data_IF_702490933161
#
_entry.id   IF_702490933161
#
_cell.length_a   1.000
_cell.length_b   1.000
_cell.length_c   1.000
_cell.angle_alpha   90.00
_cell.angle_beta   90.00
_cell.angle_gamma   90.00
#
_symmetry.space_group_name_H-M   'P 1'
#
loop_
_entity.id
_entity.type
_entity.pdbx_description
1 polymer ?
#
# COMPACT_ATOMS: atom_id res chain seq x y z
N UNK A 1 30.98 47.19 26.12
CA UNK A 1 29.94 46.90 26.01
C UNK A 1 29.34 45.23 27.14
N UNK A 2 29.61 45.13 28.09
CA UNK A 2 29.77 44.14 28.80
C UNK A 2 28.61 43.68 29.21
N UNK A 3 27.76 42.76 28.56
CA UNK A 3 26.34 41.82 29.09
C UNK A 3 26.45 40.57 29.84
N UNK A 4 26.63 41.21 30.46
CA UNK A 4 26.68 40.00 32.10
C UNK A 4 25.07 39.56 32.03
N UNK A 5 25.27 38.10 31.80
CA UNK A 5 23.74 37.51 31.84
C UNK A 5 23.73 37.39 33.24
N UNK A 6 22.06 37.96 34.01
CA UNK A 6 21.85 37.56 35.45
C UNK A 6 22.25 36.00 35.68
N UNK A 7 22.51 36.32 36.76
CA UNK A 7 22.97 34.93 37.82
C UNK A 7 21.96 34.08 37.71
N UNK A 8 20.44 34.23 37.11
CA UNK A 8 19.65 33.62 37.73
C UNK A 8 18.84 32.99 35.47
N UNK A 9 19.52 33.62 34.81
CA UNK A 9 19.12 33.17 33.56
C UNK A 9 20.56 32.54 33.37
N UNK A 10 21.84 32.48 33.96
CA UNK A 10 23.25 31.43 33.70
C UNK A 10 22.72 30.01 34.17
N UNK A 11 22.35 29.77 35.47
CA UNK A 11 20.91 28.86 36.41
C UNK A 11 20.25 28.02 35.12
N UNK A 12 19.40 28.85 34.67
CA UNK A 12 18.49 28.34 34.11
C UNK A 12 18.66 27.75 32.72
N UNK A 13 20.24 28.32 31.76
CA UNK A 13 20.54 27.91 30.76
C UNK A 13 21.30 26.30 31.03
N UNK A 14 21.94 26.45 32.18
CA UNK A 14 22.88 25.25 32.90
C UNK A 14 21.93 24.28 33.15
N UNK A 15 20.74 24.21 33.82
CA UNK A 15 19.46 23.56 34.25
C UNK A 15 18.79 22.68 32.58
N UNK A 16 18.71 23.74 31.37
CA UNK A 16 18.35 23.11 29.97
C UNK A 16 19.24 22.37 29.67
N UNK A 17 20.56 22.73 30.21
CA UNK A 17 21.54 22.09 29.26
C UNK A 17 21.67 20.51 29.51
N UNK A 18 21.49 20.90 31.07
CA UNK A 18 22.04 19.18 31.57
C UNK A 18 20.46 18.44 31.71
N UNK A 19 19.59 18.95 31.30
CA UNK A 19 18.28 18.16 30.53
C UNK A 19 18.20 18.04 29.83
N UNK A 20 18.53 18.36 28.44
CA UNK A 20 18.80 18.01 26.94
C UNK A 20 20.22 16.66 27.56
N UNK A 21 21.07 17.25 28.06
CA UNK A 21 22.21 16.32 28.09
C UNK A 21 21.65 14.97 28.38
N UNK A 22 21.17 14.86 29.83
CA UNK A 22 20.42 13.47 30.47
C UNK A 22 19.54 12.63 29.14
N UNK A 23 18.42 13.97 28.51
CA UNK A 23 16.76 13.31 27.55
C UNK A 23 18.30 12.59 26.45
N UNK A 24 19.33 13.18 25.52
CA UNK A 24 19.91 12.61 24.83
C UNK A 24 21.25 11.56 25.18
N UNK A 25 21.51 11.52 26.55
CA UNK A 25 22.22 10.69 27.02
C UNK A 25 21.37 9.29 27.19
N UNK A 26 20.58 9.02 27.63
CA UNK A 26 18.77 8.59 27.56
C UNK A 26 18.73 7.86 26.81
N UNK A 27 18.36 8.16 25.27
CA UNK A 27 17.95 8.17 24.01
C UNK A 27 19.06 7.27 23.51
N UNK A 28 20.32 7.61 23.81
CA UNK A 28 21.69 7.12 22.93
C UNK A 28 21.67 5.41 24.03
N UNK A 29 21.58 5.51 25.24
CA UNK A 29 21.94 4.80 25.71
C UNK A 29 20.52 3.19 25.81
N UNK A 30 19.09 3.87 25.55
CA UNK A 30 18.06 3.16 24.59
C UNK A 30 18.49 2.93 23.41
N UNK A 31 19.21 3.59 22.41
CA UNK A 31 19.50 3.30 21.47
C UNK A 31 20.76 1.94 20.83
N UNK A 32 21.57 2.24 22.05
CA UNK A 32 22.51 1.14 21.96
C UNK A 32 22.34 -0.29 21.94
N UNK A 33 21.28 -0.66 22.53
CA UNK A 33 20.86 -1.99 22.13
C UNK A 33 20.00 -2.63 21.21
N UNK A 34 19.26 -1.69 20.55
CA UNK A 34 18.91 -1.38 19.12
C UNK A 34 19.82 -1.52 17.79
N UNK A 35 21.50 -0.88 18.21
CA UNK A 35 22.15 -1.05 17.20
C UNK A 35 23.11 -1.58 16.96
N UNK A 36 23.01 -2.76 18.07
CA UNK A 36 24.39 -3.87 17.48
C UNK A 36 23.34 -5.51 18.07
N UNK A 37 22.16 -5.59 17.38
CA UNK A 37 22.02 -7.09 17.59
C UNK A 37 23.02 -7.83 16.33
N UNK A 38 23.63 -8.80 17.35
CA UNK A 38 24.24 -9.68 16.19
C UNK A 38 23.07 -9.92 15.02
N UNK A 39 23.15 -9.97 13.60
CA UNK A 39 22.13 -10.05 13.12
C UNK A 39 22.04 -11.68 12.58
N UNK A 40 21.99 -12.60 13.72
CA UNK A 40 21.61 -13.86 13.36
C UNK A 40 20.21 -13.85 12.30
N UNK A 41 20.31 -14.08 11.19
CA UNK A 41 18.98 -14.58 10.35
C UNK A 41 18.25 -15.26 11.15
N UNK A 42 16.67 -14.82 11.02
CA UNK A 42 16.05 -15.66 12.26
C UNK A 42 15.56 -16.93 11.47
N UNK A 43 15.11 -18.08 11.88
CA UNK A 43 14.44 -19.33 11.08
C UNK A 43 13.23 -18.73 10.39
N UNK A 44 12.41 -19.68 9.40
CA UNK A 44 11.68 -18.98 8.93
C UNK A 44 10.19 -19.67 10.31
N UNK A 45 10.81 -20.31 10.56
CA UNK A 45 9.30 -20.95 11.99
C UNK A 45 9.66 -19.50 13.18
N UNK A 46 10.28 -18.58 12.70
CA UNK A 46 10.30 -17.53 13.74
C UNK A 46 9.82 -16.67 13.26
N UNK A 47 10.03 -16.44 12.12
CA UNK A 47 9.31 -14.99 11.05
C UNK A 47 8.05 -15.48 11.05
N UNK A 48 7.70 -16.71 10.76
CA UNK A 48 6.27 -16.82 11.06
C UNK A 48 5.36 -16.80 12.37
N UNK A 49 6.20 -16.92 13.26
CA UNK A 49 5.63 -16.90 14.97
C UNK A 49 5.75 -15.04 15.19
N UNK A 50 6.78 -14.37 14.56
CA UNK A 50 6.37 -12.85 14.24
C UNK A 50 5.48 -12.01 13.61
N UNK A 51 5.15 -12.88 12.48
CA UNK A 51 3.64 -12.35 11.54
C UNK A 51 2.44 -12.63 12.24
N UNK A 52 2.63 -14.06 12.74
CA UNK A 52 1.34 -14.35 13.69
C UNK A 52 1.18 -13.19 14.87
N UNK A 53 2.12 -12.88 16.15
CA UNK A 53 2.13 -12.10 16.96
C UNK A 53 1.65 -10.13 16.21
N UNK A 54 2.31 -9.57 15.02
CA UNK A 54 1.79 -8.85 14.48
C UNK A 54 0.26 -9.07 14.09
N UNK A 55 0.11 -10.15 13.63
CA UNK A 55 -1.34 -9.94 12.84
C UNK A 55 -2.31 -9.98 14.72
N UNK A 56 -2.22 -10.52 15.48
CA UNK A 56 -2.71 -10.14 17.13
C UNK A 56 -2.55 -8.96 17.36
N UNK A 57 -1.37 -7.87 17.38
CA UNK A 57 -1.74 -6.54 17.55
C UNK A 57 -2.29 -5.50 17.05
N UNK A 58 -2.02 -6.01 15.37
CA UNK A 58 -3.14 -5.05 14.26
C UNK A 58 -4.38 -5.69 15.13
N UNK A 59 -5.11 -6.88 14.76
CA UNK A 59 -6.27 -6.92 15.48
C UNK A 59 -6.57 -6.00 16.35
N UNK A 60 -5.95 -5.90 17.80
CA UNK A 60 -5.93 -5.30 18.97
C UNK A 60 -6.70 -3.92 18.59
N UNK A 61 -5.51 -3.29 17.87
CA UNK A 61 -5.69 -1.73 17.20
C UNK A 61 -6.48 -1.25 16.44
N UNK A 62 -7.25 -2.40 15.89
CA UNK A 62 -8.92 -2.45 14.62
C UNK A 62 -9.72 -1.52 15.42
N UNK A 63 -9.43 -2.32 17.41
CA UNK A 63 -10.53 -1.80 18.36
C UNK A 63 -10.32 -0.87 18.96
N UNK A 64 -9.18 -0.08 18.98
CA UNK A 64 -8.65 0.98 19.50
C UNK A 64 -9.61 2.43 19.01
N UNK A 65 -10.15 3.39 19.88
CA UNK A 65 -10.66 4.81 19.20
C UNK A 65 -9.36 5.62 19.75
N UNK A 66 -9.45 6.37 18.17
CA UNK A 66 -8.84 7.03 17.57
C UNK A 66 -8.50 8.47 18.85
N UNK A 67 -9.65 8.86 19.24
CA UNK A 67 -10.27 10.01 20.44
C UNK A 67 -9.31 11.08 20.07
N UNK A 68 -10.04 10.94 18.82
CA UNK A 68 -9.70 12.72 17.70
C UNK A 68 -7.93 12.64 17.06
N UNK A 69 -7.42 11.44 17.61
CA UNK A 69 -6.15 11.58 16.48
C UNK A 69 -5.61 10.51 16.09
N UNK A 70 -6.78 10.65 14.79
CA UNK A 70 -6.98 9.33 13.67
C UNK A 70 -5.40 9.64 12.86
N UNK A 71 -5.25 10.83 12.51
CA UNK A 71 -4.25 10.85 11.23
C UNK A 71 -2.77 10.58 12.11
N UNK A 72 -3.05 10.64 13.25
CA UNK A 72 -1.67 10.54 13.76
C UNK A 72 -1.03 8.72 14.23
N UNK A 73 -2.77 8.18 14.11
CA UNK A 73 -2.58 6.61 14.13
C UNK A 73 -2.16 5.92 12.67
N UNK A 74 -3.25 6.91 11.81
CA UNK A 74 -2.73 6.68 10.48
C UNK A 74 -1.55 6.71 10.13
N UNK A 75 -0.38 7.76 10.23
CA UNK A 75 0.88 7.88 10.07
C UNK A 75 1.65 6.99 10.77
N UNK A 76 1.40 6.65 11.89
CA UNK A 76 2.11 5.33 13.26
C UNK A 76 2.08 3.89 12.24
N UNK A 77 0.78 3.64 11.69
CA UNK A 77 0.17 2.59 11.02
C UNK A 77 0.94 2.43 9.63
N UNK A 78 1.14 3.53 9.14
CA UNK A 78 1.68 3.21 7.64
C UNK A 78 3.32 3.27 7.93
N UNK A 79 3.83 4.16 9.29
CA UNK A 79 5.21 3.86 9.03
C UNK A 79 5.61 1.96 9.24
N UNK A 80 4.43 1.75 10.06
CA UNK A 80 4.53 0.15 10.67
C UNK A 80 4.89 -0.76 9.76
N UNK A 81 4.13 -0.57 7.98
CA UNK A 81 3.46 -1.05 7.01
C UNK A 81 4.85 -0.46 6.59
N UNK A 82 5.81 0.73 6.28
CA UNK A 82 6.79 0.64 5.20
C UNK A 82 8.34 -0.61 6.28
N UNK A 83 7.73 -0.53 7.11
CA UNK A 83 8.69 -1.43 8.14
C UNK A 83 8.33 -3.27 7.56
N UNK A 84 7.07 -3.26 7.75
CA UNK A 84 6.93 -4.55 7.61
C UNK A 84 7.06 -4.84 6.29
N UNK A 85 6.65 -4.20 4.95
CA UNK A 85 7.07 -4.25 3.75
C UNK A 85 8.08 -4.18 2.77
N UNK A 86 8.60 -3.23 3.89
CA UNK A 86 10.41 -3.38 3.70
C UNK A 86 11.36 -4.87 4.41
N UNK A 87 10.58 -5.36 4.61
CA UNK A 87 11.17 -7.01 5.31
C UNK A 87 11.60 -7.64 4.66
N UNK A 88 12.20 -7.79 3.39
CA UNK A 88 12.47 -8.62 2.41
C UNK A 88 12.67 -10.15 2.63
N UNK A 89 13.97 -10.27 4.12
CA UNK A 89 14.08 -11.55 4.02
C UNK A 89 13.10 -12.31 4.94
N UNK A 90 11.74 -11.35 6.00
CA UNK A 90 10.83 -11.95 6.08
C UNK A 90 9.47 -12.49 5.30
N UNK A 91 9.51 -11.43 4.13
CA UNK A 91 8.90 -11.63 2.95
C UNK A 91 9.06 -12.71 2.13
N UNK A 92 10.20 -13.16 2.44
CA UNK A 92 10.51 -14.18 1.56
C UNK A 92 9.82 -15.79 2.24
N UNK A 93 9.65 -15.88 3.02
CA UNK A 93 9.45 -16.70 3.86
C UNK A 93 7.65 -16.98 4.05
N UNK A 94 7.07 -15.50 4.48
CA UNK A 94 5.98 -15.42 5.28
C UNK A 94 4.73 -14.10 4.17
N UNK A 95 5.52 -13.93 3.39
CA UNK A 95 4.66 -12.99 2.17
C UNK A 95 3.86 -11.90 2.79
N UNK A 96 3.25 -11.25 2.22
CA UNK A 96 2.50 -10.00 2.37
C UNK A 96 0.89 -10.04 3.52
N UNK A 97 0.58 -10.96 3.76
CA UNK A 97 -1.07 -11.06 4.24
C UNK A 97 -1.53 -9.93 4.82
N UNK A 98 -0.63 -9.46 5.75
CA UNK A 98 -0.81 -8.30 6.53
C UNK A 98 -0.91 -7.32 5.88
N UNK A 99 -1.09 -6.92 4.79
CA UNK A 99 -1.30 -5.53 3.84
C UNK A 99 -2.19 -5.20 3.98
N UNK A 100 -3.54 -5.86 3.70
CA UNK A 100 -5.07 -5.80 3.64
C UNK A 100 -5.37 -5.07 5.25
N UNK A 101 -4.82 -5.71 6.69
CA UNK A 101 -4.94 -5.13 7.75
C UNK A 101 -4.48 -3.75 8.10
N UNK A 102 -3.10 -3.73 7.57
CA UNK A 102 -2.27 -1.95 7.33
C UNK A 102 -3.52 -1.41 6.44
N UNK A 103 -3.67 -1.40 5.58
CA UNK A 103 -4.65 -0.48 4.73
C UNK A 103 -6.15 -0.34 5.57
N UNK A 104 -6.89 -1.38 6.32
CA UNK A 104 -7.68 -1.31 7.18
C UNK A 104 -7.55 -0.23 8.14
N UNK A 105 -6.66 -0.29 8.89
CA UNK A 105 -6.20 0.46 9.80
C UNK A 105 -5.20 1.70 9.71
N UNK A 106 -4.81 2.13 8.29
CA UNK A 106 -4.66 3.61 7.88
C UNK A 106 -6.06 3.97 7.79
N UNK A 107 -6.78 3.38 6.33
CA UNK A 107 -8.39 4.02 5.85
C UNK A 107 -8.75 4.15 7.25
N UNK A 108 -9.42 3.88 8.23
CA UNK A 108 -10.05 3.68 9.21
C UNK A 108 -9.98 5.07 10.26
N UNK A 109 -8.63 4.85 10.24
CA UNK A 109 -8.40 6.26 10.74
C UNK A 109 -7.83 8.26 10.18
N UNK A 110 -7.45 7.73 9.42
CA UNK A 110 -7.08 8.68 7.99
C UNK A 110 -7.25 8.55 6.61
N UNK A 111 -8.97 7.94 5.62
CA UNK A 111 -8.81 8.18 4.77
C UNK A 111 -8.79 8.80 3.56
N UNK A 112 -8.32 10.02 3.92
CA UNK A 112 -7.82 11.15 3.20
C UNK A 112 -6.23 10.67 2.88
N UNK A 113 -5.76 10.14 3.19
CA UNK A 113 -4.24 10.05 3.46
C UNK A 113 -3.86 8.92 2.16
N UNK A 114 -4.19 9.49 0.84
CA UNK A 114 -3.74 9.37 -0.36
C UNK A 114 -2.55 8.65 -0.55
N UNK A 115 -1.32 9.16 -0.19
CA UNK A 115 0.17 8.50 -0.81
C UNK A 115 -0.28 7.18 0.20
N UNK A 116 -0.22 7.06 0.82
CA UNK A 116 -0.47 5.75 1.89
C UNK A 116 -1.41 4.96 0.97
N UNK A 117 -2.74 5.53 1.27
CA UNK A 117 -3.47 4.44 0.72
C UNK A 117 -2.94 4.13 -0.64
N UNK A 118 -2.30 4.61 -1.90
CA UNK A 118 -2.20 4.50 -3.05
C UNK A 118 -0.77 2.87 -3.17
N UNK A 119 0.02 3.20 -1.69
CA UNK A 119 0.72 1.76 -1.74
C UNK A 119 0.52 1.67 -1.13
N UNK A 120 -0.29 0.85 -0.14
CA UNK A 120 -0.71 -0.09 0.34
C UNK A 120 -1.46 -0.83 -0.36
N UNK A 121 -2.43 -0.50 -0.95
CA UNK A 121 -3.37 -0.69 -2.28
C UNK A 121 -2.83 -1.73 -3.17
N UNK A 122 -1.47 -1.19 -3.70
CA UNK A 122 -0.68 -2.06 -4.68
C UNK A 122 0.15 -3.34 -3.59
N UNK A 123 0.35 -3.18 -2.52
CA UNK A 123 0.51 -4.31 -1.37
C UNK A 123 -1.04 -5.36 -1.49
N UNK A 124 -1.74 -4.52 -1.37
CA UNK A 124 -2.63 -5.72 -0.95
C UNK A 124 -3.25 -6.42 -2.75
N UNK A 125 -3.21 -5.63 -3.00
CA UNK A 125 -3.90 -6.11 -4.20
C UNK A 125 -2.76 -7.30 -5.08
N UNK A 126 -1.74 -6.81 -5.41
CA UNK A 126 -0.43 -7.41 -6.11
C UNK A 126 0.35 -8.45 -5.11
N UNK A 127 0.62 -8.04 -4.09
CA UNK A 127 1.64 -8.64 -3.59
C UNK A 127 0.76 -9.63 -2.53
N UNK A 128 -0.03 -9.44 -1.64
CA UNK A 128 -1.37 -10.10 -0.78
C UNK A 128 -1.85 -10.50 -1.72
N UNK A 129 -2.25 -10.56 -3.13
CA UNK A 129 -2.89 -11.35 -4.41
C UNK A 129 -4.56 -11.16 -3.51
N UNK A 130 -5.01 -9.93 -2.85
CA UNK A 130 -6.02 -9.92 -2.07
C UNK A 130 -6.56 -8.06 -2.99
N UNK A 131 -7.18 -8.55 -3.89
CA UNK A 131 -7.62 -7.71 -5.28
C UNK A 131 -9.24 -6.75 -4.75
N UNK A 132 -9.69 -7.65 -3.85
CA UNK A 132 -11.28 -7.13 -3.50
C UNK A 132 -11.57 -6.28 -2.44
N UNK A 133 -10.05 -6.77 -1.19
CA UNK A 133 -9.66 -5.95 -0.73
C UNK A 133 -9.29 -4.40 -0.58
N UNK A 134 -8.43 -4.57 -1.38
CA UNK A 134 -7.76 -3.20 -1.79
C UNK A 134 -9.27 -2.76 -2.59
N UNK A 135 -9.87 -2.46 -3.57
CA UNK A 135 -11.02 -2.04 -4.18
C UNK A 135 -11.76 -1.80 -2.67
N UNK A 136 -12.37 -2.61 -1.72
CA UNK A 136 -13.44 -2.29 -0.55
C UNK A 136 -12.27 -1.05 0.17
N UNK A 137 -11.18 -0.98 0.33
CA UNK A 137 -10.63 0.23 1.35
C UNK A 137 -10.57 1.25 0.50
N UNK A 138 -10.00 1.18 -1.12
CA UNK A 138 -9.74 2.64 -1.61
C UNK A 138 -11.15 3.16 -2.17
N UNK A 139 -12.59 2.49 -2.21
CA UNK A 139 -13.42 3.02 -2.14
C UNK A 139 -14.23 3.73 -0.42
N UNK A 140 -13.47 3.27 0.39
CA UNK A 140 -13.83 4.01 1.78
C UNK A 140 -12.78 5.42 1.82
N UNK A 141 -11.88 5.18 1.07
CA UNK A 141 -11.03 6.38 1.10
C UNK A 141 -11.27 7.52 0.33
N UNK A 142 -12.14 6.94 -0.82
CA UNK A 142 -12.66 7.66 -1.92
C UNK A 142 -14.16 8.51 -1.39
N UNK A 143 -14.71 7.74 -0.79
CA UNK A 143 -15.42 8.27 0.06
C UNK A 143 -15.62 9.61 0.50
N UNK A 144 -14.52 9.89 1.57
CA UNK A 144 -13.99 10.59 2.45
C UNK A 144 -13.20 11.81 1.52
N UNK A 145 -12.35 11.72 0.51
CA UNK A 145 -11.42 12.16 -0.17
C UNK A 145 -12.29 12.95 -0.99
N UNK A 146 -11.91 14.50 -1.42
CA UNK A 146 -12.31 15.51 -2.16
C UNK A 146 -11.92 14.89 -3.74
N UNK A 147 -12.28 15.53 -4.73
CA UNK A 147 -11.57 15.82 -5.99
C UNK A 147 -10.20 16.42 -6.15
N UNK A 148 -10.20 17.77 -4.94
CA UNK A 148 -9.03 18.19 -5.14
C UNK A 148 -8.65 18.48 -4.18
N UNK A 149 -7.36 18.57 -3.90
CA UNK A 149 -6.52 18.74 -2.30
C UNK A 149 -5.50 19.97 -2.39
N UNK A 150 -5.14 20.37 -1.46
CA UNK A 150 -4.27 21.65 -1.23
C UNK A 150 -2.91 20.65 -1.27
N UNK A 151 -2.03 21.43 -2.27
CA UNK A 151 -0.31 20.34 -2.21
C UNK A 151 -0.34 19.15 -1.95
N UNK A 152 -1.64 18.07 -2.64
CA UNK A 152 -0.90 16.69 -2.96
C UNK A 152 0.49 16.02 -3.29
N UNK A 153 0.47 15.26 -2.24
CA UNK A 153 1.99 14.29 -2.75
C UNK A 153 1.32 13.81 -3.97
N UNK A 154 0.50 13.01 -4.04
CA UNK A 154 -0.33 12.42 -5.53
C UNK A 154 -1.90 13.28 -5.62
N UNK A 155 -2.47 13.49 -6.27
CA UNK A 155 -3.54 13.91 -6.79
C UNK A 155 -4.45 12.69 -6.88
N UNK A 156 -5.60 13.07 -5.44
CA UNK A 156 -6.57 11.98 -5.53
C UNK A 156 -7.38 11.42 -5.97
N UNK A 157 -7.50 11.59 -7.52
CA UNK A 157 -7.65 11.04 -8.65
C UNK A 157 -7.31 9.45 -9.07
N UNK A 158 -5.88 9.63 -8.43
CA UNK A 158 -5.07 8.07 -8.43
C UNK A 158 -5.84 6.93 -7.55
N UNK A 159 -6.44 7.49 -6.74
CA UNK A 159 -7.15 6.08 -5.71
C UNK A 159 -8.31 5.71 -6.97
N UNK A 160 -9.00 6.63 -7.90
CA UNK A 160 -9.89 6.18 -8.91
C UNK A 160 -8.80 4.68 -9.66
N UNK A 161 -7.92 5.43 -10.65
CA UNK A 161 -6.76 5.02 -10.95
C UNK A 161 -6.53 3.93 -10.77
N UNK A 162 -6.41 3.70 -9.50
CA UNK A 162 -5.96 2.15 -8.82
C UNK A 162 -7.06 1.30 -8.73
N UNK A 163 -7.85 2.13 -8.13
CA UNK A 163 -9.51 1.25 -8.18
C UNK A 163 -9.73 0.33 -9.50
N UNK A 164 -9.72 1.54 -10.47
CA UNK A 164 -9.90 0.70 -12.03
C UNK A 164 -9.05 -0.21 -12.77
N UNK A 165 -8.39 -0.15 -12.09
CA UNK A 165 -6.65 -1.44 -12.29
C UNK A 165 -7.06 -2.38 -11.90
N UNK A 166 -7.47 -2.19 -10.60
CA UNK A 166 -8.21 -3.62 -9.94
C UNK A 166 -9.33 -4.67 -9.77
N UNK A 167 -10.36 -3.53 -10.06
CA UNK A 167 -11.54 -3.91 -11.05
C UNK A 167 -11.04 -4.61 -12.31
N UNK A 168 -10.81 -4.02 -12.90
CA UNK A 168 -10.03 -4.49 -14.73
C UNK A 168 -9.63 -5.63 -14.73
N UNK A 169 -8.33 -5.80 -14.00
CA UNK A 169 -6.99 -6.90 -14.04
C UNK A 169 -7.09 -7.93 -13.00
N UNK A 170 -7.86 -7.57 -12.13
CA UNK A 170 -7.98 -8.81 -10.91
C UNK A 170 -9.62 -8.92 -10.82
N UNK A 171 -10.52 -8.48 -11.09
CA UNK A 171 -12.24 -8.93 -10.68
C UNK A 171 -12.66 -9.36 -11.82
N UNK A 172 -12.05 -8.73 -13.21
CA UNK A 172 -12.68 -8.51 -14.33
C UNK A 172 -13.91 -7.80 -14.47
N UNK A 173 -14.20 -7.11 -13.98
CA UNK A 173 -15.30 -5.89 -13.98
C UNK A 173 -15.09 -4.66 -14.97
N UNK A 174 -15.41 -4.85 -15.75
CA UNK A 174 -15.33 -4.08 -16.94
C UNK A 174 -16.26 -2.56 -16.60
N UNK A 175 -17.14 -3.01 -16.08
CA UNK A 175 -18.09 -1.71 -15.69
C UNK A 175 -17.66 -1.09 -14.94
N UNK A 176 -17.67 -1.47 -13.80
CA UNK A 176 -16.71 -0.99 -12.63
C UNK A 176 -15.76 0.05 -13.01
N UNK A 177 -14.52 -0.63 -13.49
CA UNK A 177 -13.31 0.23 -14.00
C UNK A 177 -13.20 0.93 -14.89
N UNK A 178 -14.31 1.04 -16.06
CA UNK A 178 -15.31 1.91 -16.80
C UNK A 178 -15.49 3.19 -15.72
N UNK A 179 -16.63 3.27 -15.03
CA UNK A 179 -16.92 4.15 -13.98
C UNK A 179 -15.63 4.80 -12.98
N UNK A 180 -14.63 3.73 -12.62
CA UNK A 180 -13.15 4.17 -11.69
C UNK A 180 -12.94 4.72 -13.07
N UNK A 181 -12.52 5.04 -14.01
CA UNK A 181 -11.82 5.53 -14.97
C UNK A 181 -12.64 7.08 -15.56
N UNK A 182 -13.67 6.91 -15.29
CA UNK A 182 -14.59 7.99 -15.81
C UNK A 182 -14.77 9.22 -14.83
N UNK A 183 -14.83 8.66 -13.48
CA UNK A 183 -14.67 9.40 -12.42
C UNK A 183 -13.10 9.88 -11.66
N UNK A 184 -12.08 9.01 -12.18
CA UNK A 184 -10.45 9.57 -12.32
C UNK A 184 -10.76 10.63 -13.42
N UNK A 185 -10.77 10.78 -14.45
CA UNK A 185 -11.37 12.06 -15.82
C UNK A 185 -11.82 12.97 -15.09
N UNK A 186 -12.77 12.90 -14.46
CA UNK A 186 -13.70 14.07 -14.15
C UNK A 186 -13.12 14.76 -12.59
N UNK A 187 -12.19 13.85 -11.78
CA UNK A 187 -11.29 14.38 -10.83
C UNK A 187 -10.11 15.00 -11.46
N UNK A 188 -9.40 14.53 -12.04
CA UNK A 188 -8.36 15.38 -13.40
C UNK A 188 -8.68 16.39 -13.50
N UNK A 189 -10.17 16.77 -14.22
CA UNK A 189 -10.31 17.86 -15.04
C UNK A 189 -10.58 19.28 -13.75
N UNK A 190 -10.51 18.92 -12.43
CA UNK A 190 -10.81 19.85 -11.23
C UNK A 190 -9.17 20.64 -11.48
N UNK A 191 -8.38 20.09 -11.43
CA UNK A 191 -6.83 21.00 -11.63
C UNK A 191 -6.57 21.77 -12.62
N UNK A 192 -5.83 22.71 -12.60
CA UNK A 192 -5.44 23.66 -13.19
C UNK A 192 -4.48 22.45 -14.31
N UNK A 193 -4.45 23.62 -16.24
CA UNK A 193 -3.91 23.14 -17.23
C UNK A 193 -2.49 22.91 -16.98
N UNK A 194 -1.34 24.13 -16.25
CA UNK A 194 -0.26 23.68 -16.53
C UNK A 194 0.03 23.18 -15.08
N UNK A 195 -0.86 22.02 -14.31
CA UNK A 195 -0.15 21.34 -13.07
C UNK A 195 0.91 20.75 -13.13
N UNK A 196 1.74 20.28 -12.01
CA UNK A 196 2.81 19.33 -11.97
C UNK A 196 2.37 18.00 -12.61
N UNK A 197 1.32 17.34 -12.19
CA UNK A 197 0.74 16.36 -12.66
C UNK A 197 0.18 15.78 -14.22
N UNK A 198 0.20 17.08 -14.78
CA UNK A 198 0.01 16.73 -16.00
C UNK A 198 -1.26 16.21 -16.38
N UNK A 199 -2.35 16.70 -15.33
CA UNK A 199 -3.94 16.40 -14.67
C UNK A 199 -4.87 16.36 -15.94
N UNK A 200 -4.37 17.11 -17.12
CA UNK A 200 -4.78 17.36 -18.28
C UNK A 200 -5.32 16.07 -19.17
N UNK A 201 -4.07 15.79 -19.34
CA UNK A 201 -3.40 14.77 -20.58
C UNK A 201 -4.29 13.29 -19.43
N UNK A 202 -3.83 13.07 -17.84
CA UNK A 202 -4.44 11.96 -17.61
C UNK A 202 -6.19 11.52 -17.85
N UNK A 203 -6.64 12.98 -17.68
CA UNK A 203 -8.18 13.01 -17.65
C UNK A 203 -8.18 12.87 -19.41
N UNK A 204 -7.77 12.95 -19.90
CA UNK A 204 -7.70 12.38 -21.66
C UNK A 204 -7.48 10.95 -21.83
N UNK A 205 -6.76 10.65 -21.06
CA UNK A 205 -6.23 9.23 -21.45
C UNK A 205 -7.45 8.44 -20.60
N UNK A 206 -7.71 8.73 -19.19
CA UNK A 206 -8.61 8.08 -19.12
C UNK A 206 -10.28 8.27 -19.73
N UNK A 207 -10.65 8.99 -19.94
CA UNK A 207 -11.36 9.29 -21.50
C UNK A 207 -11.13 8.12 -22.31
N UNK A 208 -10.17 7.99 -22.69
CA UNK A 208 -10.11 6.88 -24.06
C UNK A 208 -9.75 5.77 -23.52
N UNK A 209 -8.70 5.41 -22.23
CA UNK A 209 -9.50 4.07 -21.84
C UNK A 209 -10.90 3.27 -21.65
N UNK A 210 -11.73 4.56 -21.35
CA UNK A 210 -13.20 4.38 -21.08
C UNK A 210 -14.25 3.83 -22.76
N UNK A 211 -13.36 4.42 -23.51
CA UNK A 211 -14.14 3.98 -25.07
C UNK A 211 -13.43 3.25 -25.63
N UNK A 212 -12.04 3.07 -25.19
CA UNK A 212 -11.58 1.24 -25.62
C UNK A 212 -12.42 0.25 -25.07
N UNK A 213 -12.74 0.40 -23.41
CA UNK A 213 -13.42 -0.58 -23.23
C UNK A 213 -15.01 -0.98 -23.33
N UNK A 214 -15.37 0.22 -23.82
CA UNK A 214 -16.60 0.02 -23.90
C UNK A 214 -16.66 -0.52 -25.75
N UNK A 215 -15.57 -0.59 -26.64
CA UNK A 215 -15.28 -1.60 -27.55
C UNK A 215 -14.51 -2.69 -27.74
N UNK A 216 -13.79 -2.80 -26.61
CA UNK A 216 -13.19 -3.96 -26.46
C UNK A 216 -13.44 -4.58 -25.04
N UNK A 217 -14.50 -4.74 -24.38
CA UNK A 217 -14.78 -5.17 -23.16
C UNK A 217 -13.88 -6.70 -22.64
N UNK A 218 -13.68 -7.86 -23.13
CA UNK A 218 -12.78 -8.51 -22.92
C UNK A 218 -11.65 -8.08 -22.93
N UNK A 219 -11.12 -8.36 -21.22
CA UNK A 219 -9.97 -8.35 -20.59
C UNK A 219 -9.07 -9.48 -20.30
N UNK A 220 -9.46 -10.55 -20.80
CA UNK A 220 -9.15 -12.00 -20.17
C UNK A 220 -7.55 -12.35 -20.12
N UNK A 221 -6.76 -12.07 -21.74
CA UNK A 221 -5.65 -11.71 -21.85
C UNK A 221 -4.75 -11.10 -20.40
N UNK A 222 -5.56 -9.49 -20.36
CA UNK A 222 -4.71 -8.58 -19.62
C UNK A 222 -4.70 -9.26 -18.06
N UNK A 223 -5.90 -10.20 -17.63
CA UNK A 223 -6.26 -10.29 -16.39
C UNK A 223 -4.92 -11.30 -16.33
N UNK A 224 -5.00 -12.44 -17.10
CA UNK A 224 -4.29 -13.60 -16.98
C UNK A 224 -3.09 -13.15 -16.85
N UNK A 225 -1.79 -11.95 -17.39
CA UNK A 225 -1.16 -11.00 -17.27
C UNK A 225 -0.89 -11.01 -15.63
N UNK A 226 -2.23 -10.24 -15.51
CA UNK A 226 -1.77 -9.75 -14.15
C UNK A 226 -1.51 -10.76 -12.71
N UNK A 227 -2.78 -11.85 -12.97
CA UNK A 227 -2.59 -12.60 -12.37
C UNK A 227 -1.38 -13.82 -12.16
N UNK A 228 -0.57 -13.86 -13.44
CA UNK A 228 0.97 -14.35 -13.58
C UNK A 228 1.82 -13.80 -12.88
N UNK A 229 1.72 -12.29 -12.49
CA UNK A 229 2.53 -11.47 -11.95
C UNK A 229 2.41 -11.41 -10.33
N UNK A 230 1.06 -11.92 -9.78
CA UNK A 230 0.98 -11.80 -8.37
C UNK A 230 1.25 -13.86 -8.08
N UNK A 231 1.44 -15.09 -9.01
CA UNK A 231 2.00 -15.84 -9.12
C UNK A 231 3.23 -15.82 -8.71
N UNK A 232 4.15 -15.04 -9.11
CA UNK A 232 5.42 -15.33 -9.32
C UNK A 232 6.10 -14.61 -8.36
N UNK A 233 5.18 -13.60 -6.96
CA UNK A 233 5.48 -13.53 -5.96
C UNK A 233 4.62 -14.25 -4.65
N UNK A 234 3.85 -15.57 -4.91
CA UNK A 234 3.24 -16.12 -4.06
C UNK A 234 4.46 -16.94 -3.60
N UNK A 235 4.05 -17.25 -2.06
CA UNK A 235 5.20 -17.78 -1.42
C UNK A 235 4.31 -18.71 -0.46
N UNK A 236 3.05 -18.53 -0.70
CA UNK A 236 2.22 -19.75 0.73
C UNK A 236 1.33 -21.06 -0.78
N UNK A 237 1.50 -21.86 -0.83
CA UNK A 237 0.77 -22.97 -0.99
C UNK A 237 -1.29 -22.64 -1.69
N UNK A 238 -1.26 -22.10 -0.69
CA UNK A 238 -2.71 -21.33 -0.38
C UNK A 238 -2.88 -20.19 -1.81
N UNK A 239 -2.24 -19.38 -1.46
CA UNK A 239 -2.03 -18.32 -2.26
C UNK A 239 -1.76 -18.92 -3.94
N UNK A 240 -0.67 -19.79 -4.00
CA UNK A 240 -0.14 -20.71 -5.63
C UNK A 240 -1.75 -21.26 -5.84
N UNK A 241 -2.14 -21.79 -5.30
CA UNK A 241 -3.47 -22.71 -5.34
C UNK A 241 -5.02 -21.39 -5.64
N UNK A 242 -5.07 -20.66 -4.94
CA UNK A 242 -5.70 -19.61 -5.49
C UNK A 242 -5.38 -18.41 -6.51
N UNK A 243 -4.65 -18.25 -6.91
CA UNK A 243 -3.78 -17.66 -7.90
C UNK A 243 -4.25 -18.62 -9.24
N UNK A 244 -3.70 -20.24 -9.47
CA UNK A 244 -4.00 -20.95 -10.20
C UNK A 244 -5.33 -21.26 -10.96
N UNK A 245 -6.09 -21.06 -10.02
CA UNK A 245 -7.48 -21.23 -10.28
C UNK A 245 -8.26 -19.98 -10.84
N UNK A 246 -7.72 -18.71 -10.45
CA UNK A 246 -7.89 -17.71 -11.43
C UNK A 246 -7.56 -17.67 -12.55
N UNK A 247 -6.46 -17.62 -12.87
CA UNK A 247 -5.70 -17.96 -14.07
C UNK A 247 -6.52 -19.12 -14.74
N UNK A 248 -6.82 -20.14 -14.47
CA UNK A 248 -7.54 -21.40 -15.31
C UNK A 248 -8.87 -20.85 -15.69
N UNK A 249 -9.82 -20.15 -14.41
CA UNK A 249 -10.90 -19.76 -15.00
C UNK A 249 -11.30 -18.75 -15.82
N UNK A 250 -9.80 -18.41 -16.32
CA UNK A 250 -9.70 -17.08 -17.64
C UNK A 250 -9.48 -17.59 -18.73
N UNK A 251 -9.56 -19.47 -18.60
CA UNK A 251 -8.54 -20.03 -19.89
C UNK A 251 -7.40 -20.15 -19.95
N UNK A 252 -6.55 -19.36 -18.81
CA UNK A 252 -5.15 -19.57 -19.09
C UNK A 252 -4.36 -21.18 -18.87
N UNK A 253 -3.46 -21.53 -19.40
CA UNK A 253 -3.03 -22.58 -19.27
C UNK A 253 -1.69 -22.21 -18.46
N UNK A 254 -1.78 -23.32 -17.29
CA UNK A 254 -0.28 -23.47 -16.97
C UNK A 254 0.04 -25.19 -17.04
N UNK A 255 1.26 -24.55 -17.03
CA UNK A 255 2.29 -25.42 -17.28
C UNK A 255 3.90 -25.49 -17.07
N UNK A 256 4.43 -26.56 -17.08
CA UNK A 256 5.99 -26.68 -16.48
C UNK A 256 6.64 -26.24 -18.09
N UNK A 257 8.06 -25.30 -17.68
CA UNK A 257 8.87 -25.03 -18.79
C UNK A 257 10.02 -26.34 -18.41
N UNK A 258 10.65 -26.81 -19.85
CA UNK A 258 11.97 -27.98 -19.18
C UNK A 258 12.61 -27.82 -18.85
N UNK A 259 13.05 -26.13 -17.97
CA UNK A 259 13.47 -26.26 -16.61
C UNK A 259 13.22 -26.55 -15.34
N UNK A 260 12.02 -27.29 -15.65
CA UNK A 260 10.83 -27.13 -14.13
C UNK A 260 10.23 -26.32 -13.84
N UNK A 261 9.81 -25.25 -14.16
CA UNK A 261 9.50 -23.73 -13.98
C UNK A 261 8.03 -23.52 -14.35
N UNK A 262 7.23 -22.96 -13.63
CA UNK A 262 5.89 -23.10 -13.51
C UNK A 262 5.83 -21.72 -14.67
N UNK A 263 5.40 -21.87 -15.37
CA UNK A 263 4.62 -21.17 -16.91
C UNK A 263 3.07 -21.18 -16.91
N UNK A 264 2.93 -19.80 -17.67
CA UNK A 264 1.68 -19.21 -17.94
C UNK A 264 1.23 -18.77 -19.72
N UNK A 265 0.54 -18.99 -20.06
CA UNK A 265 0.36 -19.17 -21.66
C UNK A 265 -1.17 -18.38 -21.49
N UNK A 266 -1.11 -17.35 -22.24
CA UNK A 266 -2.63 -16.97 -22.45
C UNK A 266 -2.87 -18.09 -23.91
N UNK A 267 -3.87 -18.69 -24.02
CA UNK A 267 -4.16 -19.15 -25.51
C UNK A 267 -4.68 -18.44 -26.49
N UNK A 268 -3.86 -18.85 -27.66
CA UNK A 268 -4.37 -17.61 -29.14
C UNK A 268 -5.70 -17.52 -29.45
N UNK A 269 -6.64 -18.01 -28.47
CA UNK A 269 -8.37 -17.67 -28.76
C UNK A 269 -8.76 -16.62 -27.95
N UNK A 270 -7.67 -16.08 -27.09
CA UNK A 270 -8.33 -15.60 -26.07
C UNK A 270 -7.31 -14.19 -26.53
N UNK A 271 -8.21 -13.30 -27.83
CA UNK A 271 -7.96 -12.10 -27.87
C UNK A 271 -7.34 -10.81 -26.75
#
# INVERSE_FOLDING_TARGET
>A
MNSTLPQQQLGKMIGTIAIIALSLTGVIWLQKSLISPEKKALTPEEYEKQQQLEQIQLNVYKSLPSLGYGNLLADWFYLKFVQYFGDGEARQYTGYPLSPDYFQLVVDNDPRFVDANLRIAVSTSLFAGLPHKSVEFLEESLKHTPPKVTSPVYPPYYLWIYKGVDELLFLGDVEAAKNSNTMAANWADTYPENDRFNSKAVAQRRRQTVKFLEENPDSRAAQIGAWSQILSNANSQEMIEQVLAQIQALGGEVYFDSDGNLRVRVPEWID
#
